data_IF_109853012405
#
_entry.id   IF_109853012405
#
_cell.length_a   1.000
_cell.length_b   1.000
_cell.length_c   1.000
_cell.angle_alpha   90.00
_cell.angle_beta   90.00
_cell.angle_gamma   90.00
#
_symmetry.space_group_name_H-M   'P 1'
#
loop_
_entity.id
_entity.type
_entity.pdbx_description
1 polymer ?
#
# COMPACT_ATOMS: atom_id res chain seq x y z
N UNK A 1 -0.64 -12.49 -5.98
CA UNK A 1 0.71 -12.34 -5.19
C UNK A 1 1.52 -12.93 -4.63
N UNK A 2 2.91 -12.80 -4.65
CA UNK A 2 3.66 -14.33 -4.28
C UNK A 2 4.01 -13.41 -2.35
N UNK A 3 3.53 -14.02 -1.45
CA UNK A 3 3.29 -13.41 -0.33
C UNK A 3 4.96 -13.32 0.21
N UNK A 4 6.02 -13.79 -0.46
CA UNK A 4 6.97 -13.89 0.20
C UNK A 4 8.34 -12.39 -0.42
N UNK A 5 7.29 -11.98 -1.46
CA UNK A 5 7.38 -10.22 -1.89
C UNK A 5 7.21 -9.14 -1.34
N UNK A 6 5.50 -9.51 -0.22
CA UNK A 6 5.44 -8.76 0.68
C UNK A 6 5.76 -8.50 1.99
N UNK A 7 6.07 -9.81 2.19
CA UNK A 7 7.08 -9.97 3.63
C UNK A 7 8.45 -9.49 3.37
N UNK A 8 9.21 -9.26 2.24
CA UNK A 8 10.33 -9.07 2.20
C UNK A 8 9.96 -7.35 1.88
N UNK A 9 9.08 -6.78 1.15
CA UNK A 9 9.20 -5.16 1.25
C UNK A 9 8.97 -4.94 2.60
N UNK A 10 7.65 -5.09 3.08
CA UNK A 10 7.93 -4.69 5.14
C UNK A 10 8.40 -5.18 5.61
N UNK A 11 9.89 -5.77 5.45
CA UNK A 11 11.56 -6.08 6.22
C UNK A 11 11.93 -5.09 5.61
N UNK A 12 12.47 -4.72 4.58
CA UNK A 12 13.54 -3.63 4.29
C UNK A 12 12.57 -2.47 4.59
N UNK A 13 11.42 -2.11 4.81
CA UNK A 13 11.13 -1.27 4.97
C UNK A 13 11.35 -0.34 6.81
N UNK A 14 10.80 -1.90 7.31
CA UNK A 14 11.32 -1.63 8.71
C UNK A 14 12.73 -1.47 8.84
N UNK A 15 13.55 -2.02 8.51
CA UNK A 15 15.06 -1.84 8.23
C UNK A 15 15.22 -0.33 7.96
N UNK A 16 14.59 0.04 6.89
CA UNK A 16 14.97 1.50 6.47
C UNK A 16 13.97 2.72 7.37
N UNK A 17 12.97 2.44 8.48
CA UNK A 17 12.66 2.79 9.53
C UNK A 17 11.42 3.74 8.81
N UNK A 18 10.95 3.19 7.76
CA UNK A 18 9.94 3.84 6.86
C UNK A 18 8.69 3.74 7.15
N UNK A 19 8.44 2.52 8.45
CA UNK A 19 7.15 2.45 7.96
C UNK A 19 6.62 3.20 9.42
N UNK A 20 4.70 3.46 9.26
CA UNK A 20 4.33 4.46 9.99
C UNK A 20 3.58 3.25 11.34
N UNK A 21 4.91 3.28 12.62
CA UNK A 21 4.37 2.21 13.44
C UNK A 21 3.10 2.85 14.53
N UNK A 22 3.57 4.00 14.26
CA UNK A 22 1.96 4.71 15.49
C UNK A 22 0.74 4.30 15.13
N UNK A 23 0.75 4.87 13.45
CA UNK A 23 -0.35 4.73 12.68
C UNK A 23 -0.60 3.06 12.71
N UNK A 24 0.11 2.31 12.30
CA UNK A 24 -0.30 0.91 12.38
C UNK A 24 -1.05 0.12 13.86
N UNK A 25 -0.10 1.08 15.18
CA UNK A 25 -0.90 0.36 15.96
C UNK A 25 -1.95 0.67 16.64
N UNK A 26 -2.39 1.74 15.53
CA UNK A 26 -3.55 2.15 16.15
C UNK A 26 -4.61 2.06 14.89
N UNK A 27 -4.60 1.52 13.88
CA UNK A 27 -5.19 0.93 12.95
C UNK A 27 -5.94 -0.46 14.02
N UNK A 28 -7.14 -0.43 13.82
CA UNK A 28 -7.90 -1.64 14.38
C UNK A 28 -9.39 -1.63 12.89
N UNK A 29 -9.34 -2.45 13.23
CA UNK A 29 -10.84 -3.49 12.49
C UNK A 29 -11.74 -2.14 12.78
N UNK A 30 -12.01 -1.86 13.84
CA UNK A 30 -13.49 -1.00 14.49
C UNK A 30 -12.95 0.48 13.58
N UNK A 31 -11.97 0.74 12.94
CA UNK A 31 -11.41 2.15 12.11
C UNK A 31 -12.00 1.45 10.41
N UNK A 32 -10.71 0.14 10.20
CA UNK A 32 -11.03 0.20 8.60
C UNK A 32 -11.93 -0.43 8.73
N UNK A 33 -13.44 -1.30 8.92
CA UNK A 33 -14.32 -2.27 9.01
C UNK A 33 -15.25 -0.80 8.37
N UNK A 34 -15.91 0.71 8.97
CA UNK A 34 -16.51 1.20 8.52
C UNK A 34 -16.27 2.75 7.14
N UNK A 35 -14.64 2.30 7.09
CA UNK A 35 -14.27 2.66 6.32
C UNK A 35 -14.40 2.18 4.84
N UNK A 36 -14.10 1.08 4.47
CA UNK A 36 -14.05 -0.06 3.60
C UNK A 36 -15.46 -1.09 3.32
N UNK A 37 -16.46 -0.46 3.87
CA UNK A 37 -17.67 -1.37 3.69
C UNK A 37 -18.20 -0.52 3.00
N UNK A 38 -18.60 1.14 3.48
CA UNK A 38 -19.15 2.02 2.83
C UNK A 38 -18.70 2.14 1.72
N UNK A 39 -17.71 2.03 0.81
CA UNK A 39 -17.39 2.50 -0.51
C UNK A 39 -17.20 0.79 -1.41
N UNK A 40 -16.42 -0.27 -0.67
CA UNK A 40 -16.09 -1.32 -1.33
C UNK A 40 -16.91 -2.71 -0.32
N UNK A 41 -18.70 -2.54 -0.55
CA UNK A 41 -18.70 -3.75 0.33
C UNK A 41 -18.82 -5.15 -0.34
N UNK A 42 -18.84 -4.78 -1.74
CA UNK A 42 -18.84 -5.84 -2.50
C UNK A 42 -17.37 -7.31 -2.58
N UNK A 43 -16.45 -6.29 -2.50
CA UNK A 43 -15.48 -7.04 -1.94
C UNK A 43 -15.35 -7.30 -0.66
N UNK A 44 -15.91 -6.88 0.31
CA UNK A 44 -15.82 -6.96 1.66
C UNK A 44 -17.10 -8.58 1.90
N UNK A 45 -17.94 -8.65 0.86
CA UNK A 45 -19.44 -9.78 0.99
C UNK A 45 -18.31 -10.86 0.09
N UNK A 46 -17.53 -10.81 -0.56
CA UNK A 46 -16.68 -11.67 -1.75
C UNK A 46 -15.61 -12.26 -0.75
N UNK A 47 -15.10 -11.46 -0.06
CA UNK A 47 -13.85 -12.01 1.23
C UNK A 47 -14.75 -12.56 2.44
N UNK A 48 -15.59 -12.30 2.70
CA UNK A 48 -16.37 -13.07 3.81
C UNK A 48 -16.78 -14.71 2.98
N UNK A 49 -17.16 -14.07 1.75
CA UNK A 49 -17.64 -15.75 1.18
C UNK A 49 -16.08 -16.47 0.69
N UNK A 50 -15.20 -16.38 0.84
CA UNK A 50 -13.92 -16.98 1.06
C UNK A 50 -13.24 -17.39 1.90
N UNK A 51 -14.51 -17.53 3.42
CA UNK A 51 -13.78 -17.58 4.87
C UNK A 51 -12.39 -16.69 5.28
N UNK A 52 -12.22 -15.49 4.25
CA UNK A 52 -11.19 -14.56 4.85
C UNK A 52 -11.58 -14.44 6.69
N UNK A 53 -10.48 -13.91 7.00
CA UNK A 53 -10.50 -13.49 8.66
C UNK A 53 -11.16 -12.18 8.86
N UNK A 54 -12.12 -11.33 8.72
CA UNK A 54 -12.34 -9.98 8.49
C UNK A 54 -11.98 -9.75 10.26
N UNK A 55 -12.09 -10.14 11.15
CA UNK A 55 -11.50 -9.63 12.53
C UNK A 55 -9.61 -9.40 12.35
N UNK A 56 -8.84 -10.09 11.67
CA UNK A 56 -7.32 -9.47 11.46
C UNK A 56 -7.41 -8.26 10.78
N UNK A 57 -6.79 -6.88 11.33
CA UNK A 57 -6.92 -5.99 10.45
C UNK A 57 -5.86 -5.95 9.22
N UNK A 58 -5.04 -7.15 8.68
CA UNK A 58 -4.30 -7.00 7.48
C UNK A 58 -5.43 -7.90 6.66
N UNK A 59 -5.92 -8.68 6.88
CA UNK A 59 -7.24 -8.78 6.00
C UNK A 59 -7.84 -7.34 5.21
N UNK A 60 -8.19 -6.64 5.82
CA UNK A 60 -8.80 -5.36 5.63
C UNK A 60 -8.02 -4.61 4.67
N UNK A 61 -6.84 -4.20 4.97
CA UNK A 61 -5.63 -3.97 4.23
C UNK A 61 -5.63 -4.48 2.95
N UNK A 62 -5.16 -5.70 3.11
CA UNK A 62 -5.60 -6.53 1.62
C UNK A 62 -6.91 -6.26 0.80
N UNK A 63 -7.85 -5.97 1.23
CA UNK A 63 -8.73 -5.67 0.62
C UNK A 63 -9.13 -4.07 -0.04
N UNK A 64 -8.23 -3.39 0.28
CA UNK A 64 -7.46 -2.25 -0.20
C UNK A 64 -6.15 -2.40 -0.62
N UNK A 65 -5.41 -2.95 -1.30
CA UNK A 65 -4.42 -3.05 -1.65
C UNK A 65 -3.40 -2.45 -1.19
N UNK A 66 -3.49 -2.88 0.49
CA UNK A 66 -2.12 -2.08 1.09
C UNK A 66 -1.57 -3.05 2.03
N UNK A 67 -0.27 -3.56 1.27
CA UNK A 67 0.85 -4.24 1.83
C UNK A 67 1.43 -3.50 2.84
N UNK A 68 1.85 -2.70 2.92
CA UNK A 68 2.62 -1.35 3.71
C UNK A 68 2.46 -0.02 4.19
N UNK A 69 2.37 0.48 4.91
CA UNK A 69 2.44 2.05 4.82
C UNK A 69 3.22 2.61 5.43
N UNK A 70 3.91 3.35 4.82
CA UNK A 70 4.93 4.79 5.18
C UNK A 70 4.64 5.87 5.28
N UNK A 71 6.10 6.51 6.23
CA UNK A 71 5.75 7.82 6.23
C UNK A 71 6.86 8.30 5.90
N UNK A 72 6.60 9.06 4.95
CA UNK A 72 7.88 9.98 4.09
C UNK A 72 8.40 11.74 4.26
N UNK A 73 8.94 12.36 4.55
CA UNK A 73 9.38 13.53 4.59
C UNK A 73 9.63 13.97 2.80
N UNK A 74 8.67 15.34 2.47
CA UNK A 74 9.29 15.78 1.11
C UNK A 74 9.88 17.05 1.23
N UNK A 75 10.40 17.41 -0.08
CA UNK A 75 11.13 18.41 0.02
C UNK A 75 11.42 19.60 1.21
N UNK A 76 9.54 20.18 1.08
CA UNK A 76 9.29 20.74 2.20
C UNK A 76 9.34 20.81 3.39
N UNK A 77 9.88 18.89 3.95
CA UNK A 77 9.77 18.67 5.11
C UNK A 77 8.49 18.31 5.59
N UNK A 78 7.55 18.36 4.73
CA UNK A 78 5.99 17.93 4.99
C UNK A 78 6.14 16.28 5.26
N UNK A 79 5.56 15.48 6.58
CA UNK A 79 5.45 14.18 6.20
C UNK A 79 4.59 13.84 5.55
N UNK A 80 4.20 12.94 4.72
CA UNK A 80 3.34 12.25 4.03
C UNK A 80 3.27 10.77 4.35
N UNK A 81 1.81 10.35 4.16
CA UNK A 81 1.95 8.97 4.18
C UNK A 81 1.48 8.23 2.89
N UNK A 82 1.99 6.98 2.70
CA UNK A 82 1.99 6.38 1.80
C UNK A 82 1.26 4.83 1.90
N UNK A 83 0.45 4.89 1.38
CA UNK A 83 -0.04 3.26 0.83
C UNK A 83 0.79 2.60 -0.03
N UNK A 84 1.52 1.36 0.66
CA UNK A 84 2.14 0.66 -0.87
C UNK A 84 1.73 -0.56 -0.79
N UNK A 85 1.09 -1.00 -1.89
CA UNK A 85 0.93 -2.34 -2.87
C UNK A 85 2.22 -3.03 -3.49
N UNK A 86 2.43 -4.10 -3.73
CA UNK A 86 3.49 -4.88 -3.79
C UNK A 86 3.55 -6.39 -5.10
N UNK A 87 3.86 -5.82 -6.11
CA UNK A 87 3.30 -6.38 -7.40
C UNK A 87 4.92 -7.30 -8.09
N UNK A 88 4.42 -8.60 -8.36
CA UNK A 88 5.87 -8.60 -9.01
C UNK A 88 5.53 -8.95 -10.60
N UNK A 89 3.85 -8.84 -11.07
CA UNK A 89 3.68 -9.15 -12.24
C UNK A 89 2.76 -7.32 -13.46
N UNK A 90 3.35 -7.97 -14.22
CA UNK A 90 2.94 -6.19 -14.91
C UNK A 90 1.82 -6.01 -14.99
N UNK A 91 0.70 -7.01 -15.95
CA UNK A 91 -0.48 -6.93 -16.19
C UNK A 91 -1.32 -6.63 -14.40
N UNK A 92 -1.31 -7.58 -13.69
CA UNK A 92 -1.72 -6.79 -12.29
C UNK A 92 -0.95 -6.08 -11.62
N UNK A 93 0.26 -4.94 -11.61
CA UNK A 93 0.19 -3.39 -11.40
C UNK A 93 -0.60 -2.55 -12.24
N UNK A 94 -0.75 -2.67 -13.45
CA UNK A 94 -1.65 -1.81 -14.03
C UNK A 94 -3.38 -1.88 -13.57
N UNK A 95 -3.74 -3.21 -13.88
CA UNK A 95 -4.75 -3.60 -12.81
C UNK A 95 -4.77 -2.62 -11.60
N UNK A 96 -3.99 -3.32 -10.62
CA UNK A 96 -3.99 -2.83 -9.35
C UNK A 96 -3.96 -0.89 -9.10
N UNK A 97 -3.08 -0.42 -9.80
CA UNK A 97 -2.86 0.54 -10.49
C UNK A 97 -3.75 1.46 -10.82
N UNK A 98 -4.79 1.16 -11.55
CA UNK A 98 -5.93 1.70 -12.17
C UNK A 98 -7.31 1.70 -10.85
N UNK A 99 -7.15 -0.12 -10.00
CA UNK A 99 -7.92 0.28 -8.78
C UNK A 99 -7.59 1.28 -7.19
N UNK A 100 -6.94 1.21 -7.29
CA UNK A 100 -5.86 2.48 -6.38
C UNK A 100 -6.54 3.67 -6.85
N UNK A 101 -6.54 4.00 -8.23
CA UNK A 101 -6.95 5.45 -8.68
C UNK A 101 -8.75 5.74 -8.86
N UNK A 102 -9.13 4.39 -8.82
CA UNK A 102 -11.08 4.41 -8.90
C UNK A 102 -11.42 5.48 -6.93
N UNK A 103 -12.41 5.84 -7.97
CA UNK A 103 -13.24 6.87 -6.84
C UNK A 103 -13.54 6.32 -5.23
N UNK A 104 -13.94 4.95 -5.48
CA UNK A 104 -13.84 4.51 -4.02
C UNK A 104 -12.66 4.28 -2.95
N UNK A 105 -12.03 3.37 -3.97
CA UNK A 105 -10.58 3.76 -2.97
C UNK A 105 -10.06 4.79 -2.91
N UNK A 106 -10.02 5.84 -3.71
CA UNK A 106 -9.20 7.45 -3.32
C UNK A 106 -10.58 7.57 -1.65
N UNK A 107 -11.79 7.66 -1.74
CA UNK A 107 -12.80 7.69 -0.78
C UNK A 107 -12.03 7.16 0.85
N UNK A 108 -11.84 5.98 0.59
CA UNK A 108 -11.19 4.57 1.26
C UNK A 108 -10.23 5.68 2.01
N UNK A 109 -8.81 5.86 1.16
CA UNK A 109 -7.60 6.26 1.49
C UNK A 109 -7.54 7.52 1.80
N UNK A 110 -8.46 8.74 1.81
CA UNK A 110 -8.92 9.86 2.43
C UNK A 110 -9.33 9.54 3.97
N UNK A 111 -10.56 8.85 3.91
CA UNK A 111 -10.84 8.26 5.18
C UNK A 111 -10.01 7.95 6.03
N UNK A 112 -8.99 7.10 5.69
CA UNK A 112 -8.26 6.54 6.81
C UNK A 112 -6.94 7.73 6.83
N UNK A 113 -7.22 8.89 6.60
CA UNK A 113 -5.68 9.63 6.42
C UNK A 113 -5.00 9.54 5.71
N UNK A 114 -4.67 8.57 4.67
CA UNK A 114 -3.43 8.23 3.70
C UNK A 114 -3.33 9.28 2.48
N UNK A 115 -1.93 9.70 2.27
CA UNK A 115 -2.12 10.59 1.07
C UNK A 115 -2.08 10.49 -0.02
N UNK A 116 -1.10 9.12 -0.07
CA UNK A 116 -0.71 8.51 -1.34
C UNK A 116 -0.47 6.80 -1.41
N UNK A 117 -1.03 6.80 -2.85
CA UNK A 117 -1.09 5.02 -2.82
C UNK A 117 0.04 4.35 -4.03
N UNK A 118 0.99 3.64 -3.59
CA UNK A 118 2.22 3.80 -4.73
C UNK A 118 1.85 2.06 -5.00
N UNK A 119 1.73 1.65 -6.40
CA UNK A 119 2.31 0.11 -6.63
C UNK A 119 3.51 0.07 -7.35
N UNK A 120 4.36 -0.72 -6.35
CA UNK A 120 5.97 -1.05 -6.44
C UNK A 120 5.91 -2.71 -7.85
N UNK A 121 6.46 -2.45 -8.60
CA UNK A 121 6.96 -3.41 -9.27
C UNK A 121 8.12 -3.72 -9.32
N UNK A 122 8.44 -4.99 -8.76
CA UNK A 122 10.03 -5.18 -8.95
C UNK A 122 10.00 -6.63 -9.02
N UNK A 123 11.22 -7.35 -9.33
CA UNK A 123 11.20 -8.87 -9.58
C UNK A 123 12.07 -9.69 -8.36
N UNK A 124 10.81 -10.68 -7.92
CA UNK A 124 11.63 -11.56 -7.10
C UNK A 124 12.43 -12.62 -7.09
N UNK A 125 13.05 -12.49 -8.12
CA UNK A 125 14.53 -13.55 -8.11
C UNK A 125 15.55 -12.37 -7.73
N UNK A 126 15.18 -11.26 -8.00
CA UNK A 126 16.47 -10.38 -8.30
C UNK A 126 15.69 -8.93 -7.92
N UNK A 127 15.44 -9.15 -6.15
CA UNK A 127 14.74 -7.80 -5.81
C UNK A 127 15.54 -6.72 -5.68
N UNK A 128 15.13 -5.73 -5.64
CA UNK A 128 16.37 -4.19 -5.85
C UNK A 128 16.95 -3.96 -4.29
N UNK A 129 18.14 -3.16 -4.32
CA UNK A 129 18.49 -2.88 -3.30
C UNK A 129 18.15 -1.61 -3.23
N UNK A 130 18.42 -1.64 -1.42
CA UNK A 130 17.61 -0.80 -0.22
C UNK A 130 18.01 0.49 -1.18
N UNK A 131 19.12 0.88 -1.58
CA UNK A 131 19.26 2.59 -1.66
C UNK A 131 18.43 2.80 -3.16
N UNK A 132 18.16 1.99 -3.89
CA UNK A 132 17.05 1.90 -5.44
C UNK A 132 15.90 2.26 -4.95
N UNK A 133 15.38 1.44 -3.67
CA UNK A 133 14.25 1.87 -3.33
C UNK A 133 14.06 3.10 -2.75
N UNK A 134 15.09 3.35 -1.78
CA UNK A 134 14.77 4.37 -1.11
C UNK A 134 14.94 5.94 -2.62
N UNK A 135 15.99 5.51 -3.33
CA UNK A 135 15.95 7.01 -4.46
C UNK A 135 14.56 6.96 -5.01
N UNK A 136 14.40 5.95 -5.51
CA UNK A 136 12.89 5.98 -6.32
C UNK A 136 11.49 6.28 -5.27
N UNK A 137 11.50 6.05 -4.15
CA UNK A 137 10.49 7.00 -3.07
C UNK A 137 10.74 7.79 -2.74
N UNK A 138 11.46 8.64 -2.94
CA UNK A 138 12.22 9.98 -2.61
C UNK A 138 12.06 10.88 -3.85
N UNK A 139 12.27 10.18 -4.92
CA UNK A 139 11.83 10.97 -6.17
C UNK A 139 10.46 10.86 -6.44
N UNK A 140 9.68 9.90 -6.11
CA UNK A 140 8.27 10.04 -6.31
C UNK A 140 7.52 10.35 -5.68
N UNK A 141 8.01 11.17 -4.40
CA UNK A 141 7.48 11.83 -3.39
C UNK A 141 6.98 13.31 -3.39
N UNK A 142 7.87 13.73 -4.76
CA UNK A 142 8.08 14.78 -4.57
C UNK A 142 6.98 15.00 -5.32
N UNK A 143 6.74 14.35 -6.68
CA UNK A 143 6.03 14.86 -7.50
C UNK A 143 4.68 14.75 -7.01
N UNK A 144 3.63 15.30 -7.93
CA UNK A 144 2.15 15.58 -8.13
C UNK A 144 1.27 14.56 -7.97
N UNK A 145 1.80 13.62 -8.24
CA UNK A 145 0.48 12.04 -8.46
C UNK A 145 0.31 11.49 -6.94
N UNK A 146 -1.23 11.25 -6.54
CA UNK A 146 -1.26 10.79 -5.63
C UNK A 146 -1.12 9.40 -5.98
N UNK A 147 -1.53 8.54 -6.88
CA UNK A 147 -1.09 7.57 -7.17
C UNK A 147 -0.26 7.20 -8.18
N UNK A 148 0.82 6.34 -8.34
CA UNK A 148 1.80 5.66 -9.00
C UNK A 148 2.37 4.50 -9.27
N UNK A 149 2.90 4.02 -10.06
CA UNK A 149 3.21 2.63 -10.11
C UNK A 149 4.98 2.94 -10.08
N UNK A 150 5.65 2.50 -9.65
CA UNK A 150 6.83 2.75 -9.66
C UNK A 150 7.78 1.39 -9.93
N UNK A 151 8.07 1.23 -11.05
CA UNK A 151 9.11 0.26 -12.00
C UNK A 151 10.66 -0.11 -11.08
N UNK A 152 11.01 -1.35 -10.40
CA UNK A 152 11.65 -1.30 -9.62
C UNK A 152 12.96 -2.22 -10.35
N UNK A 153 12.40 -2.70 -11.90
CA UNK A 153 12.89 -4.04 -12.30
C UNK A 153 14.51 -3.15 -12.91
N UNK A 154 14.99 -3.47 -12.93
CA UNK A 154 16.52 -3.54 -13.43
C UNK A 154 16.72 -4.70 -14.48
#
# INVERSE_FOLDING_TARGET
MSYQSKLWFQRTARELRLTDKAYLKNLSVGILSPAIRQRLSERVEEADRRGEDLQDPSTWLDLVLIDCILTLENIEGNPIRVAVEVTTRDRNALNELSLVKSHNFKAVRSKLGIDRHWVLLFDAVNPPASEQIVDALYEQIDQPAECALIDLRQ
#
